data_IF_391285402137
#
_entry.id   IF_391285402137
#
_cell.length_a   1.000
_cell.length_b   1.000
_cell.length_c   1.000
_cell.angle_alpha   90.00
_cell.angle_beta   90.00
_cell.angle_gamma   90.00
#
_symmetry.space_group_name_H-M   'P 1'
#
loop_
_entity.id
_entity.type
_entity.pdbx_description
1 polymer ?
#
# COMPACT_ATOMS: atom_id res chain seq x y z
N UNK A 1 -12.21 -7.16 7.75
CA UNK A 1 -11.31 -7.59 7.99
C UNK A 1 -10.64 -7.42 9.30
N UNK A 2 -9.54 -6.32 8.85
CA UNK A 2 -8.91 -5.80 9.76
C UNK A 2 -9.75 -5.81 11.34
N UNK A 3 -10.76 -5.19 11.21
CA UNK A 3 -11.65 -4.92 12.62
C UNK A 3 -11.51 -6.69 13.54
N UNK A 4 -11.74 -7.37 12.70
CA UNK A 4 -12.20 -8.57 13.07
C UNK A 4 -10.45 -9.39 13.20
N UNK A 5 -9.42 -8.44 13.00
CA UNK A 5 -8.12 -9.37 12.87
C UNK A 5 -7.50 -10.35 12.23
N UNK A 6 -8.86 -10.67 11.06
CA UNK A 6 -7.95 -11.35 10.07
C UNK A 6 -6.97 -10.95 8.67
N UNK A 7 -5.95 -11.77 8.78
CA UNK A 7 -5.32 -11.15 7.99
C UNK A 7 -5.78 -10.92 6.49
N UNK A 8 -4.98 -10.20 5.69
CA UNK A 8 -5.32 -9.55 4.56
C UNK A 8 -4.74 -9.90 3.33
N UNK A 9 -4.98 -10.45 1.80
CA UNK A 9 -4.23 -10.35 1.01
C UNK A 9 -4.37 -9.76 -0.22
N UNK A 10 -3.27 -8.55 -0.62
CA UNK A 10 -3.61 -7.84 -1.92
C UNK A 10 -2.68 -8.62 -3.06
N UNK A 11 -3.02 -7.69 -4.21
CA UNK A 11 -2.12 -7.94 -5.17
C UNK A 11 -1.70 -6.55 -6.06
N UNK A 12 -0.69 -6.60 -6.44
CA UNK A 12 -0.60 -5.22 -7.17
C UNK A 12 -0.91 -5.24 -8.56
N UNK A 13 -1.63 -4.08 -8.92
CA UNK A 13 -2.30 -4.13 -10.24
C UNK A 13 -1.14 -4.50 -11.39
N UNK A 14 -1.94 -5.23 -12.60
CA UNK A 14 -1.69 -5.62 -13.59
C UNK A 14 -1.19 -4.83 -14.22
N UNK A 15 -0.12 -4.79 -14.67
CA UNK A 15 0.68 -3.67 -15.71
C UNK A 15 0.32 -4.15 -17.44
N UNK A 16 0.31 -2.60 -18.00
CA UNK A 16 -0.32 -2.60 -19.01
C UNK A 16 1.12 -3.49 -20.30
N UNK A 17 1.96 -3.07 -19.99
CA UNK A 17 3.39 -3.92 -20.36
C UNK A 17 4.07 -4.73 -19.31
N UNK A 18 3.79 -6.67 -19.98
CA UNK A 18 5.16 -7.26 -19.03
C UNK A 18 6.22 -6.57 -19.46
N UNK A 19 6.54 -6.90 -18.04
CA UNK A 19 8.62 -6.06 -17.96
C UNK A 19 9.56 -6.96 -19.32
N UNK A 20 10.21 -6.27 -20.13
CA UNK A 20 11.13 -7.21 -20.51
C UNK A 20 11.83 -7.99 -19.53
N UNK A 21 11.96 -9.82 -20.07
CA UNK A 21 12.81 -9.86 -19.20
C UNK A 21 14.64 -9.92 -19.30
N UNK A 22 15.11 -9.83 -18.09
CA UNK A 22 16.43 -9.22 -18.37
C UNK A 22 17.08 -10.47 -18.97
N UNK A 23 17.57 -10.77 -19.40
CA UNK A 23 18.49 -11.17 -20.56
C UNK A 23 17.62 -11.75 -21.87
N UNK A 24 17.82 -11.97 -22.93
CA UNK A 24 18.42 -12.79 -24.13
C UNK A 24 17.38 -13.60 -24.65
N UNK A 25 16.18 -13.38 -25.05
CA UNK A 25 15.21 -14.28 -25.76
C UNK A 25 14.15 -13.26 -26.47
N UNK A 26 14.30 -13.26 -28.12
CA UNK A 26 13.43 -12.32 -28.73
C UNK A 26 12.00 -12.38 -28.45
N UNK A 27 11.31 -12.28 -27.52
CA UNK A 27 10.10 -12.10 -27.28
C UNK A 27 9.16 -10.81 -28.01
N UNK A 28 8.67 -11.22 -29.13
CA UNK A 28 7.93 -9.48 -29.59
C UNK A 28 6.93 -9.09 -28.41
N UNK A 29 7.61 -7.84 -28.20
CA UNK A 29 6.92 -7.17 -27.03
C UNK A 29 5.27 -6.86 -27.35
N UNK A 30 4.43 -8.31 -26.79
CA UNK A 30 2.88 -7.83 -27.09
C UNK A 30 2.53 -6.55 -26.79
N UNK A 31 1.26 -6.16 -27.38
CA UNK A 31 0.82 -5.01 -27.58
C UNK A 31 0.14 -5.10 -26.22
N UNK A 32 0.23 -3.44 -25.45
CA UNK A 32 -0.07 -3.08 -24.47
C UNK A 32 -0.92 -3.89 -24.37
N UNK A 33 -1.88 -3.75 -22.98
CA UNK A 33 -3.10 -4.11 -22.67
C UNK A 33 -3.62 -3.11 -22.43
N UNK A 34 -4.93 -3.03 -23.23
CA UNK A 34 -6.03 -1.61 -23.11
C UNK A 34 -6.42 -1.31 -21.30
N UNK A 35 -6.64 -0.25 -20.35
CA UNK A 35 -7.29 -0.35 -19.52
C UNK A 35 -8.09 -1.22 -19.04
N UNK A 36 -9.18 -1.17 -20.47
CA UNK A 36 -10.38 -2.21 -19.86
C UNK A 36 -10.03 -3.85 -19.44
N UNK A 37 -9.31 -3.97 -20.03
CA UNK A 37 -8.30 -5.54 -20.38
C UNK A 37 -7.64 -5.78 -18.92
N UNK A 38 -7.54 -4.46 -18.40
CA UNK A 38 -6.43 -4.56 -17.07
C UNK A 38 -7.18 -4.63 -16.07
N UNK A 39 -8.90 -3.97 -15.97
CA UNK A 39 -9.63 -4.11 -15.08
C UNK A 39 -10.38 -5.56 -14.78
N UNK A 40 -10.55 -5.93 -16.06
CA UNK A 40 -11.14 -7.63 -16.92
C UNK A 40 -10.22 -8.41 -16.21
N UNK A 41 -9.43 -8.72 -15.88
CA UNK A 41 -8.18 -8.87 -15.43
C UNK A 41 -8.10 -9.04 -13.53
N UNK A 42 -8.08 -7.95 -13.29
CA UNK A 42 -8.61 -7.70 -11.43
C UNK A 42 -9.29 -7.96 -10.84
N UNK A 43 -10.94 -7.82 -11.62
CA UNK A 43 -12.51 -8.39 -11.55
C UNK A 43 -12.30 -9.95 -11.54
N UNK A 44 -11.89 -10.38 -12.52
CA UNK A 44 -11.74 -12.08 -12.63
C UNK A 44 -10.84 -12.57 -11.59
N UNK A 45 -10.15 -12.08 -10.93
CA UNK A 45 -9.50 -12.68 -9.50
C UNK A 45 -10.13 -12.22 -8.17
N UNK A 46 -11.02 -12.88 -8.22
CA UNK A 46 -11.57 -13.01 -6.61
C UNK A 46 -11.30 -13.04 -5.85
N UNK A 47 -10.06 -13.43 -5.61
CA UNK A 47 -9.44 -13.74 -4.39
C UNK A 47 -8.54 -12.91 -3.57
N UNK A 48 -8.33 -11.90 -4.30
CA UNK A 48 -7.28 -10.48 -3.49
C UNK A 48 -8.20 -9.37 -2.37
N UNK A 49 -8.05 -9.20 -1.61
CA UNK A 49 -9.18 -8.41 -0.71
C UNK A 49 -8.87 -6.81 -1.31
N UNK A 50 -7.96 -6.41 -1.97
CA UNK A 50 -7.45 -5.31 -2.41
C UNK A 50 -6.57 -4.91 -3.60
N UNK A 51 -6.67 -4.10 -4.27
CA UNK A 51 -5.39 -3.56 -5.28
C UNK A 51 -4.76 -2.51 -5.15
N UNK A 52 -3.55 -3.24 -4.85
CA UNK A 52 -2.48 -2.44 -4.18
C UNK A 52 -1.54 -1.56 -5.68
N UNK A 53 -1.64 -0.59 -5.99
CA UNK A 53 -0.71 0.64 -7.37
C UNK A 53 0.56 1.50 -6.79
N UNK A 54 1.72 0.83 -7.17
CA UNK A 54 2.53 1.57 -6.45
C UNK A 54 3.21 2.85 -7.53
N UNK A 55 2.60 3.33 -8.83
CA UNK A 55 2.87 3.88 -9.85
C UNK A 55 3.29 5.03 -9.77
N UNK A 56 2.63 5.65 -8.37
CA UNK A 56 2.28 7.27 -7.63
C UNK A 56 3.58 7.10 -6.63
N UNK A 57 4.42 6.14 -6.50
CA UNK A 57 5.20 6.74 -5.43
C UNK A 57 6.77 7.68 -5.90
N UNK A 58 6.82 7.74 -6.74
CA UNK A 58 8.23 8.45 -7.32
C UNK A 58 7.24 9.97 -7.71
N UNK A 59 6.12 9.87 -8.36
CA UNK A 59 5.07 11.47 -8.78
C UNK A 59 4.10 11.33 -8.79
N UNK A 60 2.92 11.28 -8.18
CA UNK A 60 1.18 11.37 -8.34
C UNK A 60 1.11 12.08 -9.52
N UNK A 61 1.71 12.95 -9.65
CA UNK A 61 1.41 13.40 -11.12
C UNK A 61 1.54 13.02 -12.28
N UNK A 62 2.37 12.38 -12.61
CA UNK A 62 3.02 11.78 -13.76
C UNK A 62 1.89 10.97 -14.18
N UNK A 63 1.63 9.96 -12.72
CA UNK A 63 0.93 8.61 -12.51
C UNK A 63 -0.38 8.88 -12.70
N UNK A 64 -1.02 9.42 -11.95
CA UNK A 64 -2.45 9.82 -11.74
C UNK A 64 -3.47 9.73 -12.48
N UNK A 65 -3.28 10.32 -14.27
CA UNK A 65 -4.12 10.25 -15.29
C UNK A 65 -4.10 8.90 -15.64
N UNK A 66 -3.35 7.79 -15.70
CA UNK A 66 -2.90 6.52 -15.86
C UNK A 66 -3.60 5.58 -14.91
N UNK A 67 -3.64 5.99 -13.49
CA UNK A 67 -4.69 5.48 -12.01
C UNK A 67 -5.99 5.42 -12.37
N UNK A 68 -6.37 7.06 -12.85
CA UNK A 68 -7.11 7.22 -12.56
C UNK A 68 -8.51 6.82 -14.27
N UNK A 69 -7.71 6.46 -15.13
CA UNK A 69 -8.19 5.72 -16.32
C UNK A 69 -8.24 4.26 -15.58
N UNK A 70 -7.63 3.69 -15.30
CA UNK A 70 -7.85 2.19 -14.47
C UNK A 70 -8.79 1.94 -13.38
N UNK A 71 -8.79 3.20 -12.40
CA UNK A 71 -10.38 3.14 -11.93
C UNK A 71 -11.83 3.45 -12.79
N UNK A 72 -11.56 4.02 -13.53
CA UNK A 72 -13.06 4.66 -14.29
C UNK A 72 -13.05 3.04 -15.09
N UNK A 73 -12.04 2.49 -15.42
CA UNK A 73 -12.23 1.26 -16.09
C UNK A 73 -12.80 0.59 -15.56
N UNK A 74 -12.47 0.28 -14.11
CA UNK A 74 -13.16 -0.70 -12.97
C UNK A 74 -14.01 -0.54 -12.70
N UNK A 75 -14.54 0.67 -12.43
CA UNK A 75 -16.11 1.25 -11.91
C UNK A 75 -16.72 0.60 -13.01
N UNK A 76 -16.86 1.60 -14.32
CA UNK A 76 -17.60 0.69 -15.25
C UNK A 76 -17.71 -1.10 -15.27
N UNK A 77 -16.79 -2.13 -15.38
CA UNK A 77 -17.26 -3.32 -15.27
C UNK A 77 -17.23 -3.56 -13.69
N UNK A 78 -18.23 -2.54 -12.87
CA UNK A 78 -19.00 -2.86 -11.90
C UNK A 78 -17.71 -2.80 -10.70
N UNK A 79 -16.64 -2.83 -10.37
CA UNK A 79 -16.33 -2.32 -9.00
C UNK A 79 -16.24 -1.32 -8.31
N UNK A 80 -16.21 -1.60 -6.88
CA UNK A 80 -16.25 -0.28 -6.25
C UNK A 80 -15.18 -0.55 -5.07
N UNK A 81 -15.07 0.37 -4.34
CA UNK A 81 -14.07 0.42 -2.60
C UNK A 81 -14.74 -0.58 -2.08
N UNK A 82 -16.14 -0.93 -2.04
CA UNK A 82 -17.13 -2.50 -1.50
C UNK A 82 -15.60 -3.67 -1.77
N UNK A 83 -15.85 -3.82 -3.19
CA UNK A 83 -15.46 -5.03 -3.98
C UNK A 83 -13.72 -5.16 -4.41
N UNK A 84 -13.33 -3.81 -4.75
CA UNK A 84 -11.98 -3.68 -4.58
C UNK A 84 -11.36 -2.65 -4.26
N UNK A 85 -11.11 -2.52 -2.97
CA UNK A 85 -10.36 -1.27 -2.51
C UNK A 85 -8.85 -0.71 -2.88
N UNK A 86 -8.98 0.24 -2.78
CA UNK A 86 -7.29 0.86 -3.71
C UNK A 86 -6.75 1.57 -2.46
N UNK A 87 -5.68 0.53 -2.85
CA UNK A 87 -3.98 1.01 -2.31
C UNK A 87 -3.35 1.46 -2.97
N UNK A 88 -2.79 2.61 -2.76
CA UNK A 88 -1.53 3.31 -2.97
C UNK A 88 -0.48 3.62 -2.75
N UNK A 89 0.69 3.85 -3.03
CA UNK A 89 2.20 4.23 -2.55
C UNK A 89 1.85 5.87 -3.16
N UNK A 90 2.32 6.44 -2.24
CA UNK A 90 3.18 7.88 -2.77
C UNK A 90 4.60 8.56 -2.13
N UNK A 91 4.81 9.77 -2.59
CA UNK A 91 6.25 10.24 -2.61
C UNK A 91 6.23 10.43 -1.00
N UNK A 92 7.63 10.60 -1.04
CA UNK A 92 8.16 11.12 0.67
C UNK A 92 7.34 12.35 1.35
N UNK A 93 7.24 12.36 2.64
CA UNK A 93 6.02 13.33 3.12
C UNK A 93 7.31 14.53 3.75
N UNK A 94 8.39 13.84 4.40
CA UNK A 94 9.77 14.46 5.23
C UNK A 94 10.21 15.82 3.79
N UNK A 95 10.54 15.07 2.36
CA UNK A 95 11.04 15.72 1.45
C UNK A 95 10.25 17.07 0.92
N UNK A 96 8.63 17.41 0.81
CA UNK A 96 8.30 18.66 0.88
C UNK A 96 6.64 18.15 1.20
N UNK A 97 6.55 18.74 2.61
CA UNK A 97 5.09 18.57 2.86
C UNK A 97 3.84 19.06 2.18
N UNK A 98 3.89 20.21 1.58
CA UNK A 98 2.66 21.07 0.61
C UNK A 98 2.44 19.78 -1.05
N UNK A 99 3.78 19.50 -1.07
CA UNK A 99 3.72 19.00 -2.13
C UNK A 99 2.89 17.21 -2.03
N UNK A 100 3.19 16.71 -0.87
CA UNK A 100 2.52 15.62 -0.22
C UNK A 100 1.53 15.57 0.12
N UNK A 101 1.13 16.95 0.91
CA UNK A 101 -0.07 17.21 1.46
C UNK A 101 -1.28 17.37 -0.78
N UNK A 102 -0.94 17.90 -1.13
CA UNK A 102 -1.41 18.51 -2.51
C UNK A 102 -1.71 16.59 -3.16
N UNK A 103 -0.42 16.24 -3.09
CA UNK A 103 -0.34 14.46 -3.89
C UNK A 103 -1.49 13.79 -2.85
N UNK A 104 -1.60 13.65 -1.74
CA UNK A 104 -2.79 12.89 -0.71
C UNK A 104 -4.17 13.24 -1.13
N UNK A 105 -4.64 14.38 -1.96
CA UNK A 105 -5.52 14.82 -1.77
C UNK A 105 -5.88 14.27 -3.19
N UNK A 106 -5.49 14.55 -4.46
CA UNK A 106 -5.70 14.30 -6.01
C UNK A 106 -5.87 12.43 -5.35
N UNK A 107 -5.32 11.71 -4.70
CA UNK A 107 -5.29 10.38 -4.82
C UNK A 107 -7.04 10.03 -4.40
N UNK A 108 -7.22 11.06 -2.90
CA UNK A 108 -8.29 10.41 -2.28
C UNK A 108 -9.69 10.79 -3.08
N UNK A 109 -9.17 11.92 -3.96
CA UNK A 109 -10.46 12.52 -4.93
C UNK A 109 -10.40 11.52 -6.15
N UNK A 110 -9.51 10.67 -6.14
CA UNK A 110 -9.25 9.52 -7.50
C UNK A 110 -10.10 8.19 -6.70
N UNK A 111 -10.34 8.13 -5.35
CA UNK A 111 -11.65 7.24 -5.47
C UNK A 111 -10.64 5.95 -4.47
N UNK A 112 -9.59 6.53 -3.93
CA UNK A 112 -8.43 6.05 -3.21
C UNK A 112 -8.97 5.55 -1.59
N UNK A 113 -8.94 4.88 -0.99
CA UNK A 113 -9.28 4.49 0.36
C UNK A 113 -8.38 3.91 1.14
N UNK A 114 -7.37 3.76 0.90
CA UNK A 114 -5.63 3.72 1.44
C UNK A 114 -4.41 4.11 1.00
N UNK A 115 -4.25 5.20 1.74
CA UNK A 115 -2.53 5.37 1.28
C UNK A 115 -1.24 4.90 2.06
N UNK A 116 0.00 4.67 1.66
CA UNK A 116 0.72 3.80 1.59
C UNK A 116 1.93 5.49 1.47
N UNK A 117 2.07 5.83 3.03
CA UNK A 117 3.20 6.32 3.30
C UNK A 117 4.94 5.84 3.50
N UNK A 118 5.72 6.19 2.05
CA UNK A 118 6.81 5.81 1.99
C UNK A 118 7.84 6.57 2.86
N UNK A 119 8.79 5.94 3.31
CA UNK A 119 10.18 6.55 3.69
C UNK A 119 10.06 7.22 4.87
N UNK A 120 9.19 6.93 5.91
CA UNK A 120 8.74 7.67 7.03
C UNK A 120 9.99 7.26 8.13
N UNK A 121 10.39 9.17 8.82
CA UNK A 121 11.80 9.12 9.75
C UNK A 121 11.02 9.38 10.83
N UNK A 122 10.09 10.02 11.52
CA UNK A 122 9.72 10.97 12.38
C UNK A 122 7.97 10.53 12.09
N UNK A 123 7.83 10.49 13.84
CA UNK A 123 6.20 10.73 14.15
C UNK A 123 5.71 12.02 13.35
N UNK A 124 6.17 13.08 13.15
CA UNK A 124 5.84 14.03 13.23
C UNK A 124 5.41 14.19 11.53
N UNK A 125 6.10 13.86 10.21
CA UNK A 125 5.83 13.30 9.38
C UNK A 125 4.17 12.00 9.39
N UNK A 126 4.04 11.28 10.09
CA UNK A 126 3.17 10.70 9.83
C UNK A 126 1.85 11.88 9.98
N UNK A 127 2.02 12.38 11.44
CA UNK A 127 0.42 13.25 11.53
C UNK A 127 0.33 14.29 10.83
N UNK A 128 1.62 14.55 10.02
CA UNK A 128 0.74 15.51 8.81
C UNK A 128 0.51 14.97 7.95
N UNK A 129 0.81 14.06 7.28
CA UNK A 129 0.24 12.73 6.56
C UNK A 129 -1.12 12.27 6.60
N UNK A 130 -1.63 11.97 8.31
CA UNK A 130 -2.82 11.57 8.82
C UNK A 130 -3.71 12.94 8.44
N UNK A 131 -3.00 14.08 9.12
CA UNK A 131 -3.72 14.89 8.77
C UNK A 131 -4.19 15.42 7.62
N UNK A 132 -3.44 15.39 6.38
CA UNK A 132 -3.56 15.77 5.39
C UNK A 132 -4.59 14.64 4.40
N UNK A 133 -4.54 13.50 4.70
CA UNK A 133 -6.23 12.44 4.69
C UNK A 133 -7.44 13.36 4.61
N UNK A 134 -7.50 13.45 6.09
CA UNK A 134 -8.75 14.22 6.44
C UNK A 134 -9.08 15.78 6.15
N UNK A 135 -10.15 15.28 5.97
CA UNK A 135 -11.52 16.93 5.34
C UNK A 135 -10.84 17.83 6.55
N UNK A 136 -10.81 19.11 6.24
CA UNK A 136 -10.92 20.46 7.09
C UNK A 136 -11.77 20.45 7.75
N UNK A 137 -13.21 20.42 7.62
CA UNK A 137 -13.80 20.21 8.61
C UNK A 137 -14.03 18.94 9.44
N UNK A 138 -13.38 17.84 9.17
CA UNK A 138 -13.20 16.82 10.31
C UNK A 138 -11.74 17.22 11.04
N UNK A 139 -11.46 18.34 11.18
CA UNK A 139 -10.01 18.82 11.90
C UNK A 139 -8.83 18.17 11.29
N UNK A 140 -8.53 17.76 9.78
CA UNK A 140 -7.17 17.66 8.76
C UNK A 140 -6.89 18.89 8.30
N UNK A 141 -6.47 18.97 7.21
CA UNK A 141 -5.72 19.97 6.24
C UNK A 141 -6.26 19.46 5.06
N UNK A 142 -6.77 18.30 4.27
CA UNK A 142 -7.49 18.20 3.17
C UNK A 142 -8.21 19.21 2.66
N UNK A 143 -8.60 19.87 1.52
CA UNK A 143 -9.57 20.65 0.86
C UNK A 143 -10.74 20.13 1.37
N UNK A 144 -12.22 20.74 1.61
CA UNK A 144 -13.74 19.80 1.72
C UNK A 144 -14.03 19.74 0.38
N UNK A 145 -13.46 19.03 -0.80
CA UNK A 145 -13.53 18.63 -2.03
C UNK A 145 -13.71 16.99 -2.10
N UNK A 146 -14.43 16.08 -2.75
CA UNK A 146 -15.08 14.96 -2.84
C UNK A 146 -14.52 14.16 -3.95
N UNK A 147 -13.87 15.04 -5.14
CA UNK A 147 -13.56 14.72 -6.36
C UNK A 147 -14.34 13.59 -7.01
N UNK A 148 -13.99 12.73 -7.82
CA UNK A 148 -14.29 11.29 -8.27
C UNK A 148 -14.55 10.35 -7.41
N UNK A 149 -14.10 10.20 -6.30
CA UNK A 149 -14.20 9.41 -4.95
C UNK A 149 -15.58 9.12 -5.00
N UNK A 150 -16.56 9.74 -4.61
CA UNK A 150 -18.07 9.30 -4.11
C UNK A 150 -18.56 8.10 -5.15
N UNK A 151 -17.78 8.46 -6.51
CA UNK A 151 -18.89 7.44 -7.49
C UNK A 151 -18.19 6.09 -7.54
N UNK A 152 -16.51 5.87 -7.13
CA UNK A 152 -15.93 5.24 -7.53
C UNK A 152 -16.12 4.12 -5.82
N UNK A 153 -16.38 5.17 -4.89
CA UNK A 153 -17.20 4.19 -3.27
C UNK A 153 -18.64 3.91 -3.75
N UNK A 154 -19.25 4.06 -4.61
CA UNK A 154 -20.66 3.68 -4.84
C UNK A 154 -21.54 4.85 -4.00
N UNK A 155 -21.30 6.07 -3.25
CA UNK A 155 -21.94 6.40 -2.54
C UNK A 155 -22.42 8.14 -2.60
N UNK A 156 -23.27 8.63 -2.02
CA UNK A 156 -23.61 9.95 -2.39
C UNK A 156 -22.26 10.96 -1.67
N UNK A 157 -22.08 12.08 -1.92
CA UNK A 157 -20.96 13.23 -1.74
C UNK A 157 -21.56 13.10 -0.17
N UNK A 158 -22.18 13.56 0.20
CA UNK A 158 -22.58 13.42 1.93
C UNK A 158 -22.32 12.58 2.63
N UNK A 159 -22.99 11.45 1.84
CA UNK A 159 -22.12 10.05 2.58
C UNK A 159 -20.25 9.92 2.40
N UNK A 160 -19.81 9.95 1.47
CA UNK A 160 -18.04 9.54 1.36
C UNK A 160 -17.55 10.62 2.06
N UNK A 161 -18.39 12.23 2.64
CA UNK A 161 -17.63 13.10 3.61
C UNK A 161 -17.81 12.38 5.00
N UNK A 162 -18.32 11.93 5.29
CA UNK A 162 -19.10 11.08 6.48
C UNK A 162 -18.13 9.52 6.75
N UNK A 163 -17.81 9.16 6.39
CA UNK A 163 -16.93 8.21 5.60
C UNK A 163 -15.58 8.10 5.37
N UNK A 164 -15.02 9.00 4.56
CA UNK A 164 -13.46 9.65 4.21
C UNK A 164 -12.78 10.31 5.57
N UNK A 165 -12.73 9.58 6.15
CA UNK A 165 -11.93 9.73 7.58
C UNK A 165 -10.81 8.91 8.37
N UNK A 166 -10.05 8.72 8.93
CA UNK A 166 -9.36 7.42 9.06
C UNK A 166 -9.73 6.76 10.21
N UNK A 167 -9.53 5.08 9.75
CA UNK A 167 -9.98 4.63 11.11
C UNK A 167 -8.43 4.14 11.40
N UNK A 168 -8.05 3.94 12.58
CA UNK A 168 -9.06 3.84 13.79
C UNK A 168 -9.25 5.37 14.58
N UNK A 169 -8.78 6.09 14.35
CA UNK A 169 -9.45 7.57 14.95
C UNK A 169 -10.76 7.22 14.68
N UNK A 170 -11.66 7.53 13.83
CA UNK A 170 -12.96 7.24 13.55
C UNK A 170 -13.42 5.88 13.36
N UNK A 171 -14.04 5.59 14.13
CA UNK A 171 -14.91 4.00 14.17
C UNK A 171 -15.41 4.07 12.69
N UNK A 172 -15.99 4.79 12.39
CA UNK A 172 -17.13 5.20 11.16
C UNK A 172 -16.11 5.31 9.86
N UNK A 173 -14.84 6.08 9.98
CA UNK A 173 -14.04 5.95 9.22
C UNK A 173 -13.13 4.97 8.55
N UNK A 174 -13.57 5.02 6.54
CA UNK A 174 -13.31 3.56 5.85
C UNK A 174 -12.13 4.53 5.28
N UNK A 175 -10.47 5.44 5.35
CA UNK A 175 -9.76 5.65 5.38
C UNK A 175 -8.96 5.29 6.03
N UNK A 176 -7.45 4.24 4.91
CA UNK A 176 -6.44 3.44 5.45
C UNK A 176 -5.43 4.50 5.44
N UNK A 177 -4.44 4.43 6.44
CA UNK A 177 -3.07 4.47 6.50
C UNK A 177 -2.02 3.68 6.78
N UNK A 178 -1.37 3.32 5.61
CA UNK A 178 0.25 2.38 5.65
C UNK A 178 1.02 3.20 5.90
N UNK A 179 1.81 2.81 6.96
CA UNK A 179 3.32 4.06 7.32
C UNK A 179 4.47 2.54 7.11
N UNK A 180 5.24 2.81 6.16
CA UNK A 180 6.35 2.31 5.59
C UNK A 180 7.78 3.19 6.39
N UNK A 181 8.50 2.07 7.36
CA UNK A 181 9.49 2.50 8.31
C UNK A 181 10.86 1.65 7.11
N UNK A 182 11.51 1.89 6.47
CA UNK A 182 12.81 1.59 5.34
C UNK A 182 14.16 2.11 5.63
N UNK A 183 14.82 3.01 6.39
CA UNK A 183 15.84 3.76 6.59
C UNK A 183 16.12 3.43 7.54
N UNK A 184 17.95 3.83 8.10
CA UNK A 184 18.33 3.46 9.49
C UNK A 184 17.60 4.28 10.47
N UNK A 185 17.15 6.04 10.00
CA UNK A 185 16.72 7.11 10.81
C UNK A 185 15.01 6.34 10.99
N UNK A 186 14.33 5.68 10.25
CA UNK A 186 13.07 4.97 10.67
C UNK A 186 12.79 4.42 11.67
N UNK A 187 14.02 3.36 11.13
CA UNK A 187 14.32 1.87 12.14
C UNK A 187 14.55 2.81 13.74
N UNK A 188 15.46 3.40 14.05
CA UNK A 188 15.23 4.16 14.88
C UNK A 188 14.60 5.19 15.98
N UNK A 189 13.46 5.52 15.27
CA UNK A 189 12.68 6.16 15.72
C UNK A 189 11.01 5.14 15.90
N UNK A 190 11.28 4.04 15.44
CA UNK A 190 10.01 3.22 15.29
C UNK A 190 8.96 3.30 15.99
N UNK A 191 9.64 3.23 17.66
CA UNK A 191 8.07 2.97 18.48
C UNK A 191 7.93 4.78 18.60
N UNK A 192 7.93 5.76 18.31
CA UNK A 192 7.75 7.31 18.08
C UNK A 192 7.02 7.36 17.12
N UNK A 193 7.05 6.50 15.96
CA UNK A 193 6.47 6.51 14.70
C UNK A 193 5.09 5.58 14.98
N UNK A 194 5.12 4.31 15.83
CA UNK A 194 4.16 3.43 15.88
C UNK A 194 3.39 4.15 16.56
N UNK A 195 3.54 4.77 17.90
CA UNK A 195 2.89 5.57 18.74
C UNK A 195 2.36 6.40 18.33
N UNK A 196 2.12 6.90 17.16
CA UNK A 196 1.06 8.01 16.21
C UNK A 196 -0.36 7.25 16.40
N UNK A 197 -1.11 7.72 17.13
CA UNK A 197 -2.98 7.11 16.63
C UNK A 197 -2.82 7.83 15.81
N UNK A 198 -3.66 6.58 14.40
CA UNK A 198 -4.26 6.72 13.65
C UNK A 198 -3.56 5.55 12.02
N UNK A 199 -2.35 5.36 12.96
CA UNK A 199 -2.00 4.32 11.53
C UNK A 199 -2.54 3.01 11.92
N UNK A 200 -3.19 2.67 10.16
CA UNK A 200 -4.21 1.70 10.41
C UNK A 200 -2.87 0.50 10.30
N UNK A 201 -1.93 0.61 9.60
CA UNK A 201 -1.11 -0.62 8.75
C UNK A 201 0.90 -0.35 9.33
N UNK A 202 1.26 -0.40 10.44
CA UNK A 202 2.89 -0.48 10.09
C UNK A 202 3.41 -1.60 9.08
N UNK A 203 4.48 -1.31 8.61
CA UNK A 203 5.00 -1.64 7.67
C UNK A 203 6.94 -1.96 7.30
N UNK A 204 7.69 -2.79 7.63
CA UNK A 204 9.04 -2.62 7.44
C UNK A 204 8.76 -2.70 5.68
N UNK A 205 9.46 -1.85 5.19
CA UNK A 205 10.15 -1.85 4.17
C UNK A 205 11.38 -2.64 3.38
N UNK A 206 10.78 -4.23 3.79
CA UNK A 206 11.82 -5.33 3.46
C UNK A 206 12.65 -5.36 2.33
N UNK A 207 11.84 -4.94 1.15
CA UNK A 207 12.90 -4.63 -0.29
C UNK A 207 13.82 -3.38 0.26
N UNK A 208 13.63 -2.52 0.12
CA UNK A 208 14.65 -1.27 0.55
C UNK A 208 15.42 -1.46 1.56
N UNK A 209 14.91 -2.04 2.77
CA UNK A 209 15.89 -2.57 3.69
C UNK A 209 16.99 -3.19 3.18
N UNK A 210 16.63 -4.53 2.46
CA UNK A 210 17.80 -5.53 1.84
C UNK A 210 18.23 -4.55 0.96
N UNK A 211 18.37 -3.46 0.68
CA UNK A 211 19.19 -2.79 0.17
C UNK A 211 20.32 -2.12 0.69
N UNK A 212 19.87 -1.50 2.10
CA UNK A 212 20.28 -0.78 2.99
C UNK A 212 21.60 -2.09 4.16
N UNK A 213 20.86 -2.67 3.76
CA UNK A 213 21.66 -4.14 4.85
C UNK A 213 22.89 -4.75 3.60
N UNK A 214 22.82 -4.78 2.29
CA UNK A 214 23.39 -5.42 1.89
C UNK A 214 24.77 -4.48 1.13
N UNK A 215 26.46 -5.19 1.45
CA UNK A 215 27.36 -4.17 0.92
C UNK A 215 27.92 -4.64 -0.60
N UNK A 216 28.60 -3.96 -1.24
CA UNK A 216 29.33 -4.63 -2.28
C UNK A 216 30.86 -4.76 -2.37
N UNK A 217 31.08 -5.29 -2.89
CA UNK A 217 32.45 -5.98 -3.02
C UNK A 217 33.34 -5.15 -4.24
N UNK A 218 34.70 -5.15 -4.17
CA UNK A 218 35.41 -4.29 -5.05
C UNK A 218 35.28 -5.02 -6.64
N UNK A 219 34.44 -6.14 -6.63
CA UNK A 219 34.07 -6.67 -7.87
C UNK A 219 32.79 -6.05 -8.09
N UNK A 220 31.98 -5.61 -7.19
CA UNK A 220 30.85 -4.96 -8.14
C UNK A 220 29.79 -5.82 -7.07
N UNK A 221 29.83 -7.04 -6.45
CA UNK A 221 29.11 -8.27 -6.09
C UNK A 221 28.56 -8.04 -5.04
N UNK A 222 26.55 -8.13 -4.76
CA UNK A 222 26.49 -7.68 -3.48
C UNK A 222 26.02 -8.93 -2.27
N UNK A 223 26.90 -8.73 -1.54
CA UNK A 223 26.32 -9.55 -0.46
C UNK A 223 25.36 -9.07 1.16
N UNK A 224 24.45 -9.49 1.43
CA UNK A 224 23.03 -9.07 2.26
C UNK A 224 23.61 -9.93 3.46
N UNK A 225 23.83 -8.66 4.11
CA UNK A 225 23.46 -9.20 5.82
C UNK A 225 22.36 -9.97 6.11
N UNK A 226 21.88 -11.09 6.59
CA UNK A 226 20.29 -11.46 6.51
C UNK A 226 20.28 -11.20 7.61
N UNK A 227 20.99 -11.61 8.69
CA UNK A 227 20.84 -11.42 10.01
C UNK A 227 20.83 -9.99 10.52
N UNK A 228 21.20 -9.21 10.46
CA UNK A 228 21.12 -7.58 10.44
C UNK A 228 19.52 -6.88 9.53
N UNK A 229 19.36 -7.75 7.73
CA UNK A 229 18.10 -7.55 7.58
C UNK A 229 17.07 -7.95 8.34
N UNK A 230 16.56 -9.24 8.81
CA UNK A 230 15.75 -9.94 9.51
C UNK A 230 15.49 -8.99 11.11
N UNK A 231 16.80 -8.63 11.58
CA UNK A 231 16.66 -8.23 12.74
C UNK A 231 15.88 -6.56 12.44
N UNK A 232 16.18 -5.87 11.37
CA UNK A 232 15.12 -4.93 10.97
C UNK A 232 13.72 -5.06 10.63
N UNK A 233 13.37 -6.38 10.08
CA UNK A 233 11.79 -6.64 9.81
C UNK A 233 11.31 -6.63 11.18
N UNK A 234 12.21 -7.24 12.01
CA UNK A 234 11.40 -8.14 13.42
C UNK A 234 11.54 -7.09 14.07
N UNK A 235 12.09 -5.61 14.07
CA UNK A 235 12.58 -4.08 14.91
C UNK A 235 10.41 -3.74 14.37
N UNK A 236 10.51 -3.51 13.50
CA UNK A 236 9.17 -3.15 13.27
C UNK A 236 7.91 -3.96 13.37
N UNK A 237 8.45 -5.64 13.13
CA UNK A 237 7.28 -6.23 14.08
C UNK A 237 6.76 -5.74 15.45
N UNK A 238 7.91 -5.56 16.59
CA UNK A 238 7.75 -5.55 17.81
C UNK A 238 7.27 -4.36 17.70
N UNK A 239 7.74 -3.26 17.31
CA UNK A 239 6.62 -2.22 17.77
C UNK A 239 5.07 -1.97 17.02
N UNK A 240 4.60 -3.23 16.12
CA UNK A 240 3.70 -3.30 15.49
C UNK A 240 2.49 -4.04 16.77
N UNK A 241 3.44 -4.92 17.28
CA UNK A 241 2.85 -5.95 18.60
C UNK A 241 2.72 -4.52 19.94
N UNK A 242 3.17 -3.99 20.31
CA UNK A 242 3.31 -3.09 21.26
C UNK A 242 2.39 -1.89 21.21
N UNK A 243 2.19 -1.69 20.18
CA UNK A 243 1.24 -0.66 19.91
C UNK A 243 0.01 -0.97 18.93
N UNK A 244 -0.09 -2.33 19.51
CA UNK A 244 -1.38 -2.98 18.77
C UNK A 244 -1.90 -2.65 17.32
N UNK A 245 -0.85 -2.50 16.56
CA UNK A 245 -1.11 -2.14 15.09
C UNK A 245 -1.14 -3.53 14.23
N UNK A 246 -1.32 -3.58 13.03
CA UNK A 246 -1.78 -4.46 12.50
C UNK A 246 -0.48 -4.28 11.38
N UNK A 247 0.23 -5.34 11.63
CA UNK A 247 1.94 -5.25 10.71
C UNK A 247 1.85 -5.70 9.26
N UNK A 248 2.52 -4.86 8.35
CA UNK A 248 2.18 -5.53 6.58
C UNK A 248 3.84 -5.69 6.34
N UNK A 249 3.84 -7.29 5.33
CA UNK A 249 4.69 -7.74 4.69
C UNK A 249 4.57 -7.73 3.38
N UNK A 250 5.46 -7.62 2.26
CA UNK A 250 5.66 -8.04 0.84
C UNK A 250 6.14 -9.47 0.87
N UNK A 251 4.99 -10.58 1.11
CA UNK A 251 4.95 -12.19 1.02
C UNK A 251 5.32 -12.74 -0.20
N UNK A 252 5.94 -13.62 0.01
CA UNK A 252 6.06 -15.01 -1.11
C UNK A 252 5.49 -16.06 -0.63
N UNK A 253 5.49 -17.34 -1.36
CA UNK A 253 4.61 -18.33 -1.26
C UNK A 253 5.75 -19.24 -0.24
N UNK A 254 7.16 -18.96 0.06
CA UNK A 254 8.53 -19.64 0.62
C UNK A 254 8.48 -19.01 1.94
N UNK A 255 7.88 -17.64 2.24
CA UNK A 255 7.81 -16.89 3.59
C UNK A 255 6.32 -16.64 3.87
N UNK A 256 5.01 -16.80 3.42
CA UNK A 256 4.05 -16.30 3.91
C UNK A 256 3.73 -16.91 5.31
N UNK A 257 3.50 -18.00 5.43
CA UNK A 257 3.30 -18.75 6.53
C UNK A 257 3.89 -18.60 8.06
N UNK A 258 5.66 -18.36 7.61
CA UNK A 258 6.27 -18.13 8.53
C UNK A 258 5.81 -16.46 9.17
N UNK A 259 5.78 -15.59 8.11
CA UNK A 259 4.94 -14.69 8.90
C UNK A 259 4.05 -13.78 9.28
N UNK A 260 2.60 -15.21 8.84
CA UNK A 260 1.37 -15.13 9.64
C UNK A 260 1.75 -15.50 11.32
N UNK A 261 2.79 -16.19 10.98
CA UNK A 261 3.09 -17.15 12.73
C UNK A 261 3.68 -16.08 13.65
N UNK A 262 4.33 -15.31 12.61
CA UNK A 262 5.12 -13.97 13.63
C UNK A 262 4.33 -12.86 13.85
N UNK A 263 2.98 -13.06 12.84
CA UNK A 263 2.15 -12.06 13.55
C UNK A 263 1.94 -10.88 12.60
N UNK A 264 2.34 -11.00 11.71
CA UNK A 264 2.24 -10.15 10.09
C UNK A 264 0.77 -10.49 9.98
N UNK A 265 -0.06 -9.76 9.14
CA UNK A 265 -1.57 -9.35 9.34
C UNK A 265 -1.99 -9.07 7.42
N UNK A 266 -0.94 -8.45 7.13
CA UNK A 266 -1.26 -6.87 5.86
C UNK A 266 -0.43 -7.95 4.65
N UNK A 267 -0.90 -8.67 3.52
CA UNK A 267 0.10 -9.26 2.86
C UNK A 267 0.14 -8.33 0.94
N UNK A 268 0.79 -8.21 0.37
CA UNK A 268 0.77 -7.56 -0.91
C UNK A 268 2.11 -8.60 -1.27
N UNK A 269 1.18 -8.98 -2.31
CA UNK A 269 2.30 -9.87 -3.19
C UNK A 269 2.52 -9.13 -5.19
N UNK A 270 2.96 -9.91 -5.98
CA UNK A 270 3.16 -9.46 -7.09
C UNK A 270 1.91 -9.82 -8.27
N UNK A 271 1.40 -9.41 -9.06
CA UNK A 271 0.27 -9.65 -9.86
C UNK A 271 0.92 -10.95 -10.74
N UNK A 272 0.64 -12.15 -10.53
CA UNK A 272 0.85 -13.31 -11.38
C UNK A 272 0.57 -14.94 -10.69
N UNK A 273 0.84 -15.86 -11.58
CA UNK A 273 0.92 -17.26 -11.10
C UNK A 273 1.28 -16.98 -9.65
N UNK A 274 2.76 -16.82 -9.42
CA UNK A 274 3.32 -16.56 -8.30
C UNK A 274 2.68 -16.10 -7.36
N UNK A 275 2.28 -14.68 -7.31
CA UNK A 275 1.34 -14.04 -6.49
C UNK A 275 -0.06 -14.59 -6.03
N UNK A 276 -0.45 -15.07 -7.39
CA UNK A 276 -2.15 -15.75 -6.66
C UNK A 276 -1.71 -17.46 -6.12
N UNK A 277 -0.90 -17.80 -6.44
CA UNK A 277 -0.43 -18.97 -5.48
C UNK A 277 -0.02 -18.76 -3.88
N UNK A 278 0.57 -17.62 -4.03
CA UNK A 278 0.69 -17.01 -2.72
C UNK A 278 -0.02 -16.62 -1.71
N UNK A 279 -1.37 -15.64 -2.41
CA UNK A 279 -2.60 -15.50 -2.10
C UNK A 279 -3.43 -16.55 -1.33
N UNK A 280 -3.84 -17.49 -2.63
CA UNK A 280 -4.60 -18.79 -2.29
C UNK A 280 -3.67 -19.83 -1.08
N UNK A 281 -2.44 -19.58 -0.92
CA UNK A 281 -1.52 -20.49 0.29
C UNK A 281 -1.88 -19.84 1.60
N UNK A 282 -1.85 -18.33 1.96
CA UNK A 282 -2.09 -17.35 2.76
C UNK A 282 -3.83 -17.58 3.36
N UNK A 283 -4.87 -16.99 2.41
CA UNK A 283 -5.98 -17.43 2.63
C UNK A 283 -6.29 -18.88 3.35
N UNK A 284 -6.03 -19.85 2.81
CA UNK A 284 -6.05 -21.17 3.40
C UNK A 284 -5.18 -21.55 5.07
N UNK A 285 -4.24 -20.86 5.13
CA UNK A 285 -3.84 -20.53 6.44
C UNK A 285 -4.71 -19.98 7.45
N UNK A 286 -4.89 -18.69 6.84
CA UNK A 286 -6.23 -18.25 7.43
C UNK A 286 -7.45 -18.60 7.60
N UNK A 287 -7.48 -19.65 7.44
CA UNK A 287 -8.99 -20.67 7.32
C UNK A 287 -10.08 -19.70 6.06
N UNK A 288 -9.40 -18.92 5.16
CA UNK A 288 -10.75 -18.74 4.27
C UNK A 288 -10.71 -18.98 3.03
#
# INVERSE_FOLDING_TARGET
LHEQGMPVFGLYAPRARTARGRRGGGATAGQPKSRAELASEILGYGSSDFVFDGSMERSVDDALSAFAGLVGAMQAAGASTRSNPLVVKMQEIGTDYDAARAAIAKQLDAGVSTIMFVGVESAEEVRQGLAAMRFASNGGTRPDVVGRAPAYWGVSDAEYRRKADLWPLNPEGELLNWTIVESHEGLAHVREIAAVEGIGVLWPGAGTLRGLFSSANAAGERTLDVEAWENSIQTVLAACKEFDIPCGYPANASDIEMRMQQGFSVFVMGWGESGFATVNLGRRVAGR
#
